data_IF_587659776061
#
_entry.id   IF_587659776061
#
_cell.length_a   1.000
_cell.length_b   1.000
_cell.length_c   1.000
_cell.angle_alpha   90.00
_cell.angle_beta   90.00
_cell.angle_gamma   90.00
#
_symmetry.space_group_name_H-M   'P 1'
#
loop_
_entity.id
_entity.type
_entity.pdbx_description
1 polymer ?
#
# COMPACT_ATOMS: atom_id res chain seq x y z
N UNK A 1 -6.68 -12.51 25.35
CA UNK A 1 -5.13 -12.36 24.72
C UNK A 1 -4.80 -12.45 23.36
N UNK A 2 -4.82 -12.01 22.40
CA UNK A 2 -4.81 -12.32 20.91
C UNK A 2 -3.76 -12.92 21.27
N UNK A 3 -3.46 -14.19 20.35
CA UNK A 3 -1.78 -14.60 20.41
C UNK A 3 -1.52 -14.44 18.69
N UNK A 4 -0.39 -13.65 18.61
CA UNK A 4 0.28 -12.99 17.35
C UNK A 4 1.00 -14.70 16.68
N UNK A 5 0.55 -14.93 15.18
CA UNK A 5 1.58 -15.48 14.62
C UNK A 5 3.01 -15.10 14.25
N UNK A 6 3.89 -15.41 14.18
CA UNK A 6 5.57 -14.78 13.63
C UNK A 6 5.09 -14.31 12.57
N UNK A 7 5.36 -13.10 12.22
CA UNK A 7 5.18 -12.73 10.82
C UNK A 7 4.09 -11.86 10.26
N UNK A 8 3.03 -11.75 11.48
CA UNK A 8 2.44 -10.85 11.76
C UNK A 8 2.29 -9.84 11.66
N UNK A 9 1.62 -8.63 10.91
CA UNK A 9 2.18 -7.44 10.02
C UNK A 9 1.12 -6.51 11.03
N UNK A 10 1.75 -5.03 11.47
CA UNK A 10 0.67 -4.05 11.94
C UNK A 10 -0.37 -3.43 10.33
N UNK A 11 -1.41 -3.02 10.29
CA UNK A 11 -2.21 -2.46 8.66
C UNK A 11 -0.64 -1.22 8.23
N UNK A 12 0.22 -0.71 9.25
CA UNK A 12 1.01 0.28 8.54
C UNK A 12 1.91 -0.58 8.38
N UNK A 13 2.67 -1.68 8.58
CA UNK A 13 3.89 -2.44 8.43
C UNK A 13 3.44 -3.34 6.36
N UNK A 14 2.34 -3.12 6.41
CA UNK A 14 2.24 -3.60 5.07
C UNK A 14 2.50 -3.01 4.05
N UNK A 15 2.39 -1.41 4.31
CA UNK A 15 3.07 -0.35 3.31
C UNK A 15 4.98 -0.76 3.13
N UNK A 16 5.34 -0.66 4.19
CA UNK A 16 7.19 -0.95 3.93
C UNK A 16 7.50 -2.46 3.19
N UNK A 17 6.27 -3.64 4.13
CA UNK A 17 6.74 -4.85 3.08
C UNK A 17 6.45 -4.96 1.75
N UNK A 18 5.33 -3.82 1.43
CA UNK A 18 5.21 -3.66 -0.23
C UNK A 18 6.45 -2.97 -0.47
N UNK A 19 6.88 -1.91 -0.29
CA UNK A 19 8.14 -1.20 -0.83
C UNK A 19 9.04 -1.57 -0.79
N UNK A 20 9.50 -2.64 0.60
CA UNK A 20 10.60 -3.50 0.51
C UNK A 20 10.73 -4.42 -0.74
N UNK A 21 9.44 -5.45 -1.31
CA UNK A 21 9.38 -5.93 -1.87
C UNK A 21 9.82 -5.85 -3.12
N UNK A 22 9.42 -4.56 -3.89
CA UNK A 22 9.46 -3.90 -4.90
C UNK A 22 10.46 -3.06 -5.18
N UNK A 23 11.43 -2.85 -4.08
CA UNK A 23 12.86 -2.43 -3.93
C UNK A 23 13.55 -3.83 -4.51
N UNK A 24 13.79 -5.29 -3.74
CA UNK A 24 14.07 -5.81 -4.71
C UNK A 24 13.78 -6.60 -5.95
N UNK A 25 12.88 -5.75 -6.71
CA UNK A 25 12.19 -6.08 -7.87
C UNK A 25 10.86 -6.79 -7.98
N UNK A 26 10.52 -7.56 -7.05
CA UNK A 26 9.32 -8.30 -6.81
C UNK A 26 8.00 -7.27 -7.00
N UNK A 27 7.73 -7.79 -8.41
CA UNK A 27 6.43 -6.84 -9.02
C UNK A 27 4.94 -8.30 -8.79
N UNK A 28 4.30 -8.42 -7.59
CA UNK A 28 3.11 -9.73 -7.56
C UNK A 28 2.35 -9.52 -6.84
N UNK A 29 1.24 -9.80 -6.48
CA UNK A 29 0.60 -10.23 -5.38
C UNK A 29 1.23 -10.54 -4.20
N UNK A 30 1.19 -9.96 -3.36
CA UNK A 30 1.32 -10.49 -1.78
C UNK A 30 0.57 -10.71 -0.71
N UNK A 31 0.35 -11.66 -0.19
CA UNK A 31 0.05 -12.23 0.79
C UNK A 31 0.34 -12.23 1.93
N UNK A 32 -0.59 -11.51 2.56
CA UNK A 32 0.60 -11.22 4.68
C UNK A 32 -0.65 -12.05 5.76
N UNK A 33 0.01 -11.93 6.69
CA UNK A 33 -0.68 -11.99 7.98
C UNK A 33 -1.00 -10.66 8.63
N UNK A 34 -2.51 -10.30 9.40
CA UNK A 34 -2.49 -8.79 9.16
C UNK A 34 -3.17 -9.19 11.07
N UNK A 35 -2.67 -8.52 11.62
CA UNK A 35 -3.06 -8.02 12.91
C UNK A 35 -4.44 -7.27 13.09
N UNK A 36 -5.54 -7.17 13.23
CA UNK A 36 -7.00 -6.16 12.83
C UNK A 36 -7.89 -6.42 13.96
N UNK A 37 -7.59 -4.95 15.13
CA UNK A 37 -8.74 -5.13 16.56
C UNK A 37 -8.89 -6.39 17.44
N UNK A 38 -9.02 -7.40 16.95
CA UNK A 38 -9.44 -9.05 17.53
C UNK A 38 -9.21 -9.83 16.87
N UNK A 39 -8.54 -9.98 15.38
CA UNK A 39 -8.34 -10.84 14.58
C UNK A 39 -7.13 -11.24 14.15
N UNK A 40 -6.12 -12.34 14.24
CA UNK A 40 -5.12 -12.26 12.81
C UNK A 40 -5.68 -13.24 11.59
N UNK A 41 -5.78 -12.04 10.50
CA UNK A 41 -6.08 -13.18 9.42
C UNK A 41 -5.10 -12.72 7.99
N UNK A 42 -5.59 -13.51 7.16
CA UNK A 42 -5.04 -13.26 5.75
C UNK A 42 -5.44 -12.03 5.09
N UNK A 43 -4.31 -11.04 4.50
CA UNK A 43 -4.53 -10.24 3.26
C UNK A 43 -3.97 -10.65 2.24
N UNK A 44 -4.66 -9.85 1.19
CA UNK A 44 -3.53 -9.86 -0.46
C UNK A 44 -3.53 -8.18 -0.93
N UNK A 45 -2.29 -7.92 -0.94
CA UNK A 45 -2.30 -6.69 -1.83
C UNK A 45 -1.86 -7.16 -3.37
N UNK A 46 -3.40 -7.34 -3.95
CA UNK A 46 -3.08 -7.24 -5.34
C UNK A 46 -2.65 -6.15 -6.62
N UNK A 47 -1.34 -6.74 -7.54
CA UNK A 47 -0.98 -5.74 -8.64
C UNK A 47 -2.23 -5.30 -9.26
N UNK A 48 -2.37 -4.48 -9.56
CA UNK A 48 -3.43 -4.16 -10.86
C UNK A 48 -2.63 -3.05 -12.07
N UNK A 49 -1.47 -3.13 -11.83
CA UNK A 49 -0.83 -2.48 -13.30
C UNK A 49 0.01 -1.26 -12.62
N UNK A 50 0.29 -0.75 -14.22
CA UNK A 50 1.28 0.73 -13.88
C UNK A 50 -0.19 1.80 -14.17
N UNK A 51 0.22 2.66 -13.67
CA UNK A 51 -1.10 4.22 -13.95
C UNK A 51 -0.06 5.70 -13.78
N UNK A 52 -0.07 6.25 -14.98
CA UNK A 52 0.47 7.59 -14.98
C UNK A 52 -0.42 8.37 -14.00
N UNK A 53 0.21 8.92 -12.65
CA UNK A 53 -0.48 9.61 -12.04
C UNK A 53 -0.61 11.55 -12.04
N UNK A 54 -1.20 12.59 -12.61
CA UNK A 54 -0.78 13.84 -12.85
C UNK A 54 -0.75 14.26 -11.18
N UNK A 55 0.69 14.76 -10.14
CA UNK A 55 0.68 15.10 -9.00
C UNK A 55 0.94 16.43 -8.71
N UNK A 56 0.90 16.88 -8.00
CA UNK A 56 1.86 18.73 -7.39
C UNK A 56 3.67 18.30 -7.68
N UNK A 57 4.10 17.35 -7.87
CA UNK A 57 5.62 17.09 -8.40
C UNK A 57 5.63 16.36 -9.85
N UNK A 58 4.11 17.00 -10.73
CA UNK A 58 4.70 16.32 -12.14
C UNK A 58 4.21 15.85 -12.23
N UNK A 59 3.61 14.38 -13.69
CA UNK A 59 3.74 13.24 -13.88
C UNK A 59 4.45 12.28 -13.31
N UNK A 60 3.92 11.40 -12.55
CA UNK A 60 4.87 10.16 -12.07
C UNK A 60 4.39 8.73 -12.45
N UNK A 61 5.30 8.10 -12.80
CA UNK A 61 4.69 6.20 -13.59
C UNK A 61 4.63 5.82 -11.93
N UNK A 62 3.35 5.20 -12.17
CA UNK A 62 3.10 4.50 -10.37
C UNK A 62 3.00 2.67 -10.86
N UNK A 63 2.96 2.02 -9.89
CA UNK A 63 2.22 0.61 -10.01
C UNK A 63 1.37 0.71 -8.90
N UNK A 64 0.08 0.32 -9.36
CA UNK A 64 -0.70 0.25 -8.16
C UNK A 64 -1.30 -1.23 -7.71
N UNK A 65 -1.20 -1.04 -6.23
CA UNK A 65 -1.94 -2.04 -5.47
C UNK A 65 -3.13 -1.81 -4.69
N UNK A 66 -3.56 -3.04 -4.58
CA UNK A 66 -5.53 -2.99 -4.47
C UNK A 66 -5.20 -3.88 -2.92
N UNK A 67 -5.65 -3.92 -1.68
CA UNK A 67 -5.87 -4.03 -0.93
C UNK A 67 -7.55 -4.63 -0.65
N UNK A 68 -7.79 -5.57 -0.85
CA UNK A 68 -9.28 -6.08 -0.44
C UNK A 68 -9.77 -6.70 0.68
N UNK A 69 -10.40 -6.38 1.54
CA UNK A 69 -10.70 -7.50 2.75
C UNK A 69 -11.62 -8.18 2.43
N UNK A 70 -11.54 -9.42 2.42
CA UNK A 70 -12.26 -10.76 2.33
C UNK A 70 -13.35 -10.50 2.70
N UNK A 71 -13.61 -10.69 4.57
CA UNK A 71 -14.51 -10.13 4.98
C UNK A 71 -15.48 -9.15 4.72
N UNK A 72 -15.39 -7.98 4.36
CA UNK A 72 -16.22 -6.87 4.14
C UNK A 72 -15.17 -6.23 2.44
N UNK A 73 -15.89 -6.58 1.41
CA UNK A 73 -15.39 -6.06 -0.16
C UNK A 73 -15.82 -4.63 0.02
N UNK A 74 -16.81 -3.99 0.54
CA UNK A 74 -17.12 -2.28 0.55
C UNK A 74 -15.79 -1.87 1.33
N UNK A 75 -14.92 -2.13 2.27
CA UNK A 75 -13.60 -1.67 2.91
C UNK A 75 -13.06 -2.08 1.75
N UNK A 76 -11.96 -1.19 0.96
CA UNK A 76 -11.04 -1.53 0.72
C UNK A 76 -9.75 0.00 0.77
N UNK A 77 -8.53 -0.41 0.52
CA UNK A 77 -7.60 0.56 -0.17
C UNK A 77 -6.92 -0.06 -1.06
N UNK A 78 -6.77 1.50 -1.65
CA UNK A 78 -5.64 1.38 -3.22
C UNK A 78 -4.29 2.26 -2.70
N UNK A 79 -3.14 1.61 -3.39
CA UNK A 79 -2.29 2.89 -3.30
C UNK A 79 -0.90 2.82 -4.42
N UNK A 80 -0.64 3.76 -4.99
CA UNK A 80 0.05 4.03 -6.11
C UNK A 80 1.75 4.20 -5.65
N UNK A 81 2.49 3.28 -6.14
CA UNK A 81 3.94 3.22 -5.42
C UNK A 81 4.19 3.86 -6.95
N UNK A 82 5.25 5.31 -6.95
CA UNK A 82 6.52 5.75 -7.85
C UNK A 82 7.40 4.61 -7.93
N UNK A 83 8.41 3.92 -8.72
CA UNK A 83 9.31 3.76 -8.83
C UNK A 83 10.72 4.71 -8.63
N UNK A 84 10.48 5.80 -9.58
CA UNK A 84 11.14 6.99 -9.30
C UNK A 84 11.62 7.46 -8.18
N UNK A 85 10.76 7.40 -7.17
CA UNK A 85 10.73 7.64 -5.52
C UNK A 85 11.32 6.71 -4.83
N UNK A 86 12.35 5.79 -5.37
CA UNK A 86 12.03 4.51 -4.68
C UNK A 86 10.83 3.78 -3.77
N UNK A 87 9.75 3.89 -5.08
CA UNK A 87 8.38 3.03 -4.53
C UNK A 87 7.88 3.41 -3.60
N UNK A 88 8.23 5.02 -3.08
CA UNK A 88 7.33 5.66 -1.67
C UNK A 88 5.69 5.58 -3.05
N UNK A 89 4.63 5.51 -1.66
CA UNK A 89 3.67 5.74 -2.21
C UNK A 89 3.14 7.58 -2.33
N UNK A 90 2.58 7.51 -3.67
CA UNK A 90 2.22 9.03 -3.95
C UNK A 90 0.63 9.27 -3.84
N UNK A 91 -0.20 8.34 -3.75
CA UNK A 91 -1.47 8.21 -3.75
C UNK A 91 -1.90 7.12 -2.82
N UNK A 92 -2.67 7.71 -1.79
CA UNK A 92 -3.45 6.24 -0.72
C UNK A 92 -4.64 6.33 -0.98
N UNK A 93 -5.55 5.60 -1.40
CA UNK A 93 -7.42 5.63 -1.19
C UNK A 93 -7.43 5.11 -0.66
N UNK A 94 -8.15 5.18 0.88
CA UNK A 94 -9.19 4.44 1.96
C UNK A 94 -10.55 4.33 1.56
N UNK A 95 -11.15 3.78 1.44
CA UNK A 95 -12.53 3.47 1.13
C UNK A 95 -13.38 2.56 2.40
N UNK A 96 -14.00 3.20 3.16
CA UNK A 96 -14.91 2.91 4.01
C UNK A 96 -16.63 2.32 4.03
N UNK A 97 -17.05 1.22 4.36
CA UNK A 97 -18.47 0.81 4.06
C UNK A 97 -19.45 2.12 3.41
N UNK A 98 -20.20 1.96 2.55
CA UNK A 98 -20.87 3.04 1.80
C UNK A 98 -20.43 4.15 1.52
N UNK A 99 -19.12 3.57 0.24
CA UNK A 99 -18.23 3.95 -0.97
C UNK A 99 -18.01 5.92 -0.08
N UNK A 100 -16.96 5.96 0.79
CA UNK A 100 -16.71 6.60 1.55
C UNK A 100 -15.34 6.85 1.08
N UNK A 101 -14.73 7.35 0.55
CA UNK A 101 -13.11 7.52 -0.01
C UNK A 101 -12.49 8.63 0.79
N UNK A 102 -11.31 8.44 1.24
CA UNK A 102 -10.52 9.30 1.94
C UNK A 102 -9.41 9.06 1.15
N UNK A 103 -8.76 9.84 0.46
CA UNK A 103 -7.14 10.08 -0.43
C UNK A 103 -6.39 10.94 0.56
N UNK A 104 -5.14 10.40 0.58
CA UNK A 104 -3.78 11.04 0.75
C UNK A 104 -3.21 11.14 -0.88
N UNK A 105 -2.72 11.90 -1.13
CA UNK A 105 -1.84 12.56 -2.71
C UNK A 105 -0.53 13.41 -2.33
N UNK A 106 0.58 12.55 -2.55
CA UNK A 106 2.06 13.05 -1.95
C UNK A 106 2.01 14.44 -3.09
N UNK A 107 2.37 15.82 -2.30
CA UNK A 107 2.60 17.65 -2.54
C UNK A 107 3.77 18.16 -2.61
N UNK A 108 4.17 17.25 -1.67
CA UNK A 108 5.54 17.71 -1.41
C UNK A 108 6.82 16.63 -0.88
N UNK A 109 8.46 16.85 -1.11
CA UNK A 109 9.09 15.89 -1.11
C UNK A 109 10.02 16.70 -0.50
N UNK A 110 10.96 16.11 0.84
CA UNK A 110 11.73 17.30 1.43
C UNK A 110 13.16 16.31 1.80
N UNK A 111 14.32 16.48 1.44
CA UNK A 111 15.81 15.93 1.68
C UNK A 111 15.28 13.83 1.25
N UNK A 112 14.93 13.98 -0.06
CA UNK A 112 14.89 12.70 -0.41
C UNK A 112 15.81 12.18 -0.65
N UNK A 113 17.25 12.03 0.25
CA UNK A 113 18.58 11.90 0.59
C UNK A 113 19.22 10.27 -0.86
N UNK A 114 19.42 9.89 -1.60
CA UNK A 114 20.41 9.19 -1.68
C UNK A 114 20.99 8.25 -1.17
N UNK A 115 20.49 7.97 -0.22
CA UNK A 115 21.62 6.49 0.79
C UNK A 115 22.60 5.74 -0.56
N UNK A 116 23.93 6.28 -0.30
CA UNK A 116 24.71 5.46 -1.48
C UNK A 116 24.75 4.19 -0.65
#
# INVERSE_FOLDING_TARGET
>A
MLALQPGTLDPLLSYLMLIRNLQQGKIADFRFLLAEKNEVKYFTLKYEGEETLKTKLGNLKTLKFSRINPDNPERHSAMWCAPDLRYLPVRIDHTEPGNKTISAWISQINHLDRVQ
#
